data_IF_642238122524
#
_entry.id   IF_642238122524
#
_cell.length_a   1.000
_cell.length_b   1.000
_cell.length_c   1.000
_cell.angle_alpha   90.00
_cell.angle_beta   90.00
_cell.angle_gamma   90.00
#
_symmetry.space_group_name_H-M   'P 1'
#
loop_
_entity.id
_entity.type
_entity.pdbx_description
1 polymer ?
#
# COMPACT_ATOMS: atom_id res chain seq x y z
N UNK A 1 21.55 4.35 5.37
CA UNK A 1 20.60 4.71 3.75
C UNK A 1 19.80 5.77 4.20
N UNK A 2 19.62 6.43 2.94
CA UNK A 2 18.90 7.56 2.60
C UNK A 2 17.76 6.74 1.43
N UNK A 3 16.38 6.73 2.52
CA UNK A 3 15.02 6.02 1.95
C UNK A 3 14.27 6.61 1.48
N UNK A 4 13.16 6.83 0.23
CA UNK A 4 12.06 7.25 0.16
C UNK A 4 11.27 6.70 -0.25
N UNK A 5 10.47 6.37 0.36
CA UNK A 5 9.19 5.94 -0.02
C UNK A 5 7.62 6.41 -0.84
N UNK A 6 7.63 5.86 -1.77
CA UNK A 6 6.40 6.49 -2.50
C UNK A 6 5.06 5.93 -2.44
N UNK A 7 3.92 6.59 -1.90
CA UNK A 7 2.30 6.14 -2.33
C UNK A 7 1.39 6.38 -1.16
N UNK A 8 0.69 5.63 -1.21
CA UNK A 8 -0.79 5.70 0.22
C UNK A 8 -0.01 6.13 2.06
N UNK A 9 -0.66 7.04 2.68
CA UNK A 9 -0.67 7.25 3.54
C UNK A 9 -2.15 8.09 4.43
N UNK A 10 -3.02 7.18 5.17
CA UNK A 10 -4.49 7.18 5.54
C UNK A 10 -4.11 6.92 7.54
N UNK A 11 -5.42 6.86 7.56
CA UNK A 11 -6.03 6.37 9.05
C UNK A 11 -7.23 5.53 8.60
N UNK A 12 -6.31 4.32 9.53
CA UNK A 12 -7.04 2.92 9.97
C UNK A 12 -7.75 3.10 11.14
N UNK A 13 -9.33 2.96 10.81
CA UNK A 13 -10.25 2.36 12.23
C UNK A 13 -10.18 1.02 12.48
N UNK A 14 -9.80 0.60 13.50
CA UNK A 14 -10.00 -0.98 13.43
C UNK A 14 -11.07 -1.33 14.57
N UNK A 15 -12.00 -1.42 14.18
CA UNK A 15 -13.39 -1.94 15.04
C UNK A 15 -12.83 -4.13 15.33
N UNK A 16 -12.91 -4.20 16.81
CA UNK A 16 -13.17 -5.34 17.61
C UNK A 16 -14.80 -5.75 17.86
N UNK A 17 -14.89 -6.74 17.31
CA UNK A 17 -15.99 -7.25 17.37
C UNK A 17 -16.10 -9.28 18.10
N UNK A 18 -16.44 -9.19 19.08
CA UNK A 18 -16.40 -10.62 19.47
C UNK A 18 -17.27 -11.39 18.62
N UNK A 19 -16.61 -12.63 18.56
CA UNK A 19 -17.19 -13.85 17.61
C UNK A 19 -18.06 -14.41 17.74
N UNK A 20 -18.77 -14.42 18.68
CA UNK A 20 -20.34 -14.79 19.40
C UNK A 20 -21.90 -13.96 18.88
N UNK A 21 -21.03 -12.54 18.65
CA UNK A 21 -22.08 -11.76 17.81
C UNK A 21 -21.93 -11.64 16.26
N UNK A 22 -20.93 -12.33 15.24
CA UNK A 22 -21.00 -11.89 14.32
C UNK A 22 -21.52 -13.59 13.51
N UNK A 23 -22.52 -13.66 12.67
CA UNK A 23 -22.64 -14.70 12.13
C UNK A 23 -21.97 -14.91 10.87
N UNK A 24 -21.08 -16.17 10.74
CA UNK A 24 -20.13 -16.59 9.69
C UNK A 24 -20.72 -17.53 8.58
N UNK A 25 -20.60 -17.30 7.12
CA UNK A 25 -21.28 -18.47 6.34
C UNK A 25 -20.00 -19.08 5.21
N UNK A 26 -19.57 -20.24 6.07
CA UNK A 26 -18.78 -20.73 5.02
C UNK A 26 -19.15 -21.69 4.02
N UNK A 27 -18.67 -21.45 2.92
CA UNK A 27 -19.53 -22.00 2.18
C UNK A 27 -18.65 -22.70 1.36
N UNK A 28 -18.93 -24.74 1.75
CA UNK A 28 -18.14 -25.30 1.03
C UNK A 28 -17.09 -25.66 -0.17
N UNK A 29 -17.68 -24.74 -0.81
CA UNK A 29 -16.88 -24.78 -2.10
C UNK A 29 -15.94 -23.53 -2.31
N UNK A 30 -15.98 -22.41 -1.25
CA UNK A 30 -15.11 -21.27 -1.25
C UNK A 30 -14.46 -20.95 -0.48
N UNK A 31 -13.04 -20.71 -0.75
CA UNK A 31 -12.03 -20.30 -0.09
C UNK A 31 -12.31 -18.83 1.41
N UNK A 32 -13.49 -18.25 0.70
CA UNK A 32 -14.12 -17.34 1.24
C UNK A 32 -15.00 -17.13 2.35
N UNK A 33 -14.47 -16.94 3.60
CA UNK A 33 -15.48 -16.81 4.60
C UNK A 33 -16.24 -15.19 4.60
N UNK A 34 -17.29 -15.40 5.02
CA UNK A 34 -17.95 -13.59 5.02
C UNK A 34 -18.63 -13.13 6.41
N UNK A 35 -18.79 -11.90 6.51
CA UNK A 35 -19.00 -11.22 7.84
C UNK A 35 -20.09 -10.99 7.92
N UNK A 36 -21.22 -11.30 8.64
CA UNK A 36 -22.62 -10.97 8.17
C UNK A 36 -23.29 -9.86 9.44
N UNK A 37 -23.58 -8.49 9.17
CA UNK A 37 -23.99 -7.71 9.54
C UNK A 37 -25.82 -7.42 9.96
N UNK A 38 -26.11 -7.55 11.02
CA UNK A 38 -27.73 -7.09 10.79
C UNK A 38 -27.89 -5.90 10.26
N UNK A 39 -28.97 -5.80 9.67
CA UNK A 39 -29.16 -4.06 9.34
C UNK A 39 -30.32 -3.54 10.20
N UNK A 40 -30.00 -2.48 11.07
CA UNK A 40 -30.97 -1.69 11.63
C UNK A 40 -30.69 -1.88 13.34
N UNK A 41 -29.49 -2.75 13.45
CA UNK A 41 -28.99 -3.64 14.85
C UNK A 41 -27.79 -2.55 14.94
N UNK A 42 -27.85 -2.40 16.70
CA UNK A 42 -26.31 -1.61 17.31
C UNK A 42 -25.97 -2.99 17.44
N UNK A 43 -24.61 -3.30 17.32
CA UNK A 43 -23.46 -4.46 17.32
C UNK A 43 -22.56 -3.20 18.23
N UNK A 44 -22.55 -3.93 19.72
CA UNK A 44 -21.32 -3.59 20.60
C UNK A 44 -20.07 -3.85 19.68
N UNK A 45 -18.94 -2.83 20.03
CA UNK A 45 -17.67 -3.38 19.55
C UNK A 45 -17.04 -3.55 20.76
N UNK A 46 -16.35 -4.23 21.20
CA UNK A 46 -15.51 -4.86 22.28
C UNK A 46 -13.94 -3.48 22.25
N UNK A 47 -13.89 -3.40 21.22
CA UNK A 47 -12.83 -2.25 21.31
C UNK A 47 -12.73 -1.77 19.43
N UNK A 48 -12.03 -0.03 20.05
CA UNK A 48 -12.52 0.57 18.55
C UNK A 48 -10.85 1.49 18.82
N UNK A 49 -9.95 0.97 17.94
CA UNK A 49 -8.61 1.98 17.75
C UNK A 49 -8.20 2.37 16.59
N UNK A 50 -7.76 3.66 16.90
CA UNK A 50 -7.27 4.27 15.51
C UNK A 50 -6.01 4.10 15.29
N UNK A 51 -5.62 4.26 14.24
CA UNK A 51 -3.41 4.22 13.65
C UNK A 51 -3.46 4.24 12.14
N UNK A 52 -2.21 5.01 12.00
CA UNK A 52 -1.78 5.54 11.12
C UNK A 52 -1.25 4.56 10.04
N UNK A 53 -1.81 3.84 9.08
CA UNK A 53 -1.26 3.07 7.68
C UNK A 53 -1.06 3.45 6.47
N UNK A 54 -1.24 2.78 5.52
CA UNK A 54 -0.69 3.20 4.47
C UNK A 54 0.00 2.22 3.61
N UNK A 55 0.40 1.90 2.61
CA UNK A 55 2.24 0.99 2.12
C UNK A 55 3.19 2.24 2.69
N UNK A 56 3.13 2.90 1.90
CA UNK A 56 4.78 4.34 1.78
C UNK A 56 4.67 4.55 3.33
N UNK A 57 3.71 5.46 3.96
CA UNK A 57 4.13 5.30 5.59
C UNK A 57 4.25 4.31 6.63
N UNK A 58 3.78 3.32 6.55
CA UNK A 58 4.21 2.01 7.13
C UNK A 58 5.87 1.35 6.76
N UNK A 59 6.43 1.30 5.47
CA UNK A 59 7.41 1.43 4.58
C UNK A 59 8.42 2.30 5.44
N UNK A 60 7.84 3.87 5.20
CA UNK A 60 8.87 4.77 6.31
C UNK A 60 9.39 4.97 7.38
N UNK A 61 7.91 4.41 7.92
CA UNK A 61 7.93 3.92 9.70
C UNK A 61 9.15 3.22 10.42
N UNK A 62 9.08 2.07 9.05
CA UNK A 62 9.89 0.89 9.37
C UNK A 62 10.85 1.15 9.43
N UNK A 63 11.34 1.68 7.87
CA UNK A 63 12.85 1.99 7.69
C UNK A 63 13.21 3.24 8.57
N UNK A 64 12.72 4.22 9.38
CA UNK A 64 13.35 4.73 10.19
C UNK A 64 13.57 4.12 11.58
N UNK A 65 12.63 3.52 11.75
CA UNK A 65 12.93 2.55 13.05
C UNK A 65 13.93 1.85 12.88
N UNK A 66 14.48 1.09 11.76
CA UNK A 66 15.63 0.33 11.44
C UNK A 66 16.97 1.35 11.48
N UNK A 67 17.11 2.95 11.85
CA UNK A 67 18.06 4.08 11.87
C UNK A 67 18.32 4.49 10.51
N UNK A 68 17.56 4.24 9.12
CA UNK A 68 17.20 4.93 8.25
C UNK A 68 16.79 6.34 8.30
N UNK A 69 17.70 7.25 6.89
CA UNK A 69 16.91 8.28 7.02
C UNK A 69 16.03 8.42 5.82
N UNK A 70 14.76 8.44 6.36
CA UNK A 70 13.54 8.37 5.62
C UNK A 70 12.70 9.68 5.00
N UNK A 71 12.31 9.67 3.73
CA UNK A 71 11.20 10.55 3.37
C UNK A 71 9.84 9.63 2.90
N UNK A 72 9.32 10.98 2.39
CA UNK A 72 7.72 10.32 1.96
C UNK A 72 7.45 11.01 0.80
N UNK A 73 7.09 10.53 -0.16
CA UNK A 73 6.04 10.95 -1.39
C UNK A 73 4.73 10.80 -1.18
N UNK A 74 3.90 11.16 -0.80
CA UNK A 74 2.46 10.86 -0.42
C UNK A 74 1.59 12.22 -0.64
N UNK A 75 0.41 11.88 -0.64
CA UNK A 75 -0.57 12.66 -0.78
C UNK A 75 -1.84 12.75 0.17
N UNK A 76 -2.33 13.98 1.47
CA UNK A 76 -3.48 13.92 2.31
C UNK A 76 -4.24 14.66 1.65
N UNK A 77 -5.72 14.95 2.73
CA UNK A 77 -6.59 16.09 2.60
C UNK A 77 -5.83 17.04 3.54
N UNK A 78 -7.16 18.24 3.40
CA UNK A 78 -6.49 19.59 4.46
C UNK A 78 -7.61 19.14 5.84
N UNK A 79 -7.61 18.11 6.78
CA UNK A 79 -8.46 17.74 7.36
C UNK A 79 -7.30 17.14 9.12
N UNK A 80 -8.18 16.79 10.18
CA UNK A 80 -7.49 16.38 11.20
C UNK A 80 -6.67 15.31 10.80
N UNK A 81 -7.06 14.14 9.68
CA UNK A 81 -6.10 13.17 9.45
C UNK A 81 -4.90 13.27 9.21
N UNK A 82 -5.13 14.44 8.08
CA UNK A 82 -3.71 14.60 7.51
C UNK A 82 -2.59 15.18 8.71
N UNK A 83 -3.10 15.84 9.93
CA UNK A 83 -2.37 16.27 11.07
C UNK A 83 -2.10 14.90 11.77
N UNK A 84 -2.90 13.69 12.09
CA UNK A 84 -2.52 12.58 12.54
C UNK A 84 -1.18 11.93 12.18
N UNK A 85 -1.25 12.31 10.80
CA UNK A 85 -0.05 11.26 9.42
C UNK A 85 0.88 12.18 9.98
N UNK A 86 0.79 13.16 9.59
CA UNK A 86 2.00 14.45 9.48
C UNK A 86 2.70 14.30 11.33
N UNK A 87 1.92 14.46 11.50
CA UNK A 87 2.49 14.01 13.30
C UNK A 87 3.42 12.76 13.75
N UNK A 88 2.84 11.19 13.18
CA UNK A 88 2.96 10.36 13.49
C UNK A 88 4.38 10.24 12.82
N UNK A 89 4.59 10.68 11.21
CA UNK A 89 5.47 10.47 10.33
C UNK A 89 6.81 11.45 11.38
N UNK A 90 6.42 12.02 11.82
CA UNK A 90 7.42 13.15 12.44
C UNK A 90 7.89 12.86 13.53
N UNK A 91 7.04 12.49 14.18
CA UNK A 91 7.63 11.33 16.21
C UNK A 91 8.41 10.22 15.54
N UNK A 92 8.33 9.36 14.11
CA UNK A 92 8.99 8.52 14.10
C UNK A 92 10.77 9.10 13.17
N UNK A 93 10.59 10.14 13.20
CA UNK A 93 11.96 10.99 12.20
C UNK A 93 11.62 10.74 11.17
N UNK A 94 10.61 10.90 10.60
CA UNK A 94 10.59 10.79 8.95
C UNK A 94 10.02 12.20 8.12
N UNK A 95 10.84 12.48 7.30
CA UNK A 95 11.19 13.82 6.64
C UNK A 95 9.35 13.70 5.85
N UNK A 96 8.63 14.92 5.92
CA UNK A 96 7.49 15.29 5.87
C UNK A 96 7.49 16.17 4.37
N UNK A 97 8.18 16.47 4.06
CA UNK A 97 8.62 17.83 2.76
C UNK A 97 7.94 17.60 1.37
N UNK A 98 7.73 16.26 1.36
CA UNK A 98 7.51 15.66 0.26
C UNK A 98 5.78 15.65 0.39
N UNK A 99 5.18 15.50 1.63
CA UNK A 99 3.81 15.26 1.63
C UNK A 99 3.19 15.91 1.35
N UNK A 100 2.33 16.14 0.27
CA UNK A 100 1.47 17.22 -0.16
C UNK A 100 0.06 17.13 0.21
N UNK A 101 -0.67 17.92 -0.16
CA UNK A 101 -2.10 18.31 0.53
C UNK A 101 -2.79 18.17 -0.41
N UNK A 102 -3.83 17.58 -0.85
CA UNK A 102 -5.28 18.13 -1.38
C UNK A 102 -5.91 18.57 -1.63
N UNK A 103 -6.96 19.86 -1.98
CA UNK A 103 -7.79 21.07 -1.91
C UNK A 103 -9.11 20.26 -2.07
N UNK A 104 -9.12 18.91 -3.11
CA UNK A 104 -10.63 18.55 -3.06
C UNK A 104 -10.85 17.63 -2.47
N UNK A 105 -9.78 16.74 -2.05
CA UNK A 105 -10.14 15.35 -1.51
C UNK A 105 -9.67 15.15 -0.37
N UNK A 106 -10.16 14.45 0.77
CA UNK A 106 -10.17 14.38 1.75
C UNK A 106 -9.10 13.05 2.53
N UNK A 107 -8.42 13.22 3.13
CA UNK A 107 -7.51 12.15 3.47
C UNK A 107 -7.76 10.69 3.16
N UNK A 108 -6.98 9.29 3.03
CA UNK A 108 -7.69 8.41 2.80
C UNK A 108 -7.87 7.81 4.41
N UNK A 109 -8.93 6.86 4.26
CA UNK A 109 -9.56 6.30 5.42
C UNK A 109 -9.29 4.40 5.37
N UNK A 110 -9.61 3.99 6.16
CA UNK A 110 -10.17 3.01 6.15
C UNK A 110 -11.03 2.48 7.97
N UNK A 111 -11.83 1.30 7.27
CA UNK A 111 -12.93 0.72 8.47
C UNK A 111 -12.33 -0.76 8.55
N UNK A 112 -11.72 -1.20 9.16
CA UNK A 112 -11.13 -2.64 9.17
C UNK A 112 -12.84 -3.24 10.32
N UNK A 113 -13.42 -4.00 10.02
CA UNK A 113 -13.95 -4.50 10.87
C UNK A 113 -13.36 -6.52 11.30
N UNK A 114 -13.33 -7.00 12.47
CA UNK A 114 -12.13 -8.02 12.69
C UNK A 114 -13.03 -8.61 13.89
N UNK A 115 -12.67 -9.60 13.58
CA UNK A 115 -13.30 -10.50 14.79
C UNK A 115 -12.02 -11.23 15.20
N UNK A 116 -11.92 -12.14 16.74
CA UNK A 116 -10.86 -12.67 17.32
C UNK A 116 -10.24 -13.58 16.48
N UNK A 117 -11.06 -13.87 15.47
CA UNK A 117 -10.52 -15.42 14.23
C UNK A 117 -9.66 -14.60 13.02
N UNK A 118 -9.28 -13.54 13.38
CA UNK A 118 -8.15 -13.26 12.72
C UNK A 118 -8.52 -12.25 11.06
N UNK A 119 -10.40 -13.24 10.53
CA UNK A 119 -10.81 -12.85 9.36
C UNK A 119 -11.31 -11.00 9.68
N UNK A 120 -10.89 -10.13 8.67
CA UNK A 120 -11.46 -8.94 8.58
C UNK A 120 -12.06 -8.50 7.24
N UNK A 121 -13.10 -7.96 7.34
CA UNK A 121 -13.68 -6.88 6.41
C UNK A 121 -13.39 -5.44 6.26
N UNK A 122 -13.09 -5.14 5.13
CA UNK A 122 -12.06 -3.51 5.16
C UNK A 122 -12.69 -2.60 4.01
N UNK A 123 -13.10 -1.86 4.69
CA UNK A 123 -13.96 -0.48 3.72
C UNK A 123 -13.01 0.15 3.43
N UNK A 124 -12.39 0.29 2.54
CA UNK A 124 -11.67 1.43 2.35
C UNK A 124 -12.16 2.96 1.45
N UNK A 125 -11.21 4.13 2.06
CA UNK A 125 -11.71 5.14 1.30
C UNK A 125 -10.52 5.90 0.79
N UNK A 126 -10.23 5.87 -0.47
CA UNK A 126 -8.99 5.85 -0.95
C UNK A 126 -8.36 7.87 -0.64
N UNK A 127 -9.59 8.36 -0.79
CA UNK A 127 -8.73 9.82 -0.98
C UNK A 127 -7.92 10.42 -1.48
N UNK A 128 -7.21 11.67 -1.24
CA UNK A 128 -6.16 12.30 -1.73
C UNK A 128 -5.41 11.05 -2.57
N UNK A 129 -5.36 9.90 -1.97
CA UNK A 129 -4.26 9.07 -2.18
C UNK A 129 -4.53 8.29 -3.48
N UNK A 130 -5.67 9.18 -4.07
CA UNK A 130 -5.23 8.79 -5.67
C UNK A 130 -5.13 9.95 -6.48
N UNK A 131 -4.53 10.80 -6.06
CA UNK A 131 -4.54 12.21 -6.94
C UNK A 131 -3.25 13.18 -6.52
N UNK A 132 -1.75 12.15 -6.68
CA UNK A 132 -0.92 12.08 -6.80
C UNK A 132 -0.82 12.73 -8.39
N UNK A 133 -0.02 13.86 -8.26
CA UNK A 133 0.43 14.05 -9.77
C UNK A 133 1.54 14.61 -10.42
N UNK A 134 1.96 14.77 -11.36
CA UNK A 134 3.57 14.73 -12.05
C UNK A 134 4.70 15.63 -11.15
N UNK A 135 4.14 16.93 -10.51
CA UNK A 135 4.47 17.36 -9.80
C UNK A 135 4.85 17.16 -8.24
N UNK A 136 4.50 16.19 -7.77
CA UNK A 136 4.41 16.01 -6.54
C UNK A 136 5.66 14.99 -6.38
N UNK A 137 6.43 14.56 -7.58
CA UNK A 137 7.46 13.97 -7.61
C UNK A 137 8.62 14.39 -8.62
N UNK A 138 8.69 15.61 -7.57
CA UNK A 138 10.06 16.84 -8.08
C UNK A 138 11.41 15.91 -8.13
N UNK A 139 12.55 16.32 -9.39
CA UNK A 139 13.60 15.53 -8.99
C UNK A 139 14.51 15.45 -7.67
N UNK A 140 14.31 16.53 -6.80
CA UNK A 140 15.37 16.98 -5.45
C UNK A 140 14.64 15.70 -4.22
N UNK A 141 13.28 15.48 -4.69
CA UNK A 141 13.10 14.56 -3.48
C UNK A 141 13.70 12.49 -3.58
N UNK A 142 14.05 12.94 -5.21
CA UNK A 142 14.74 11.28 -5.29
C UNK A 142 16.47 11.82 -5.34
N UNK A 143 17.36 12.78 -5.21
CA UNK A 143 18.50 13.14 -5.11
C UNK A 143 19.11 12.65 -3.88
N UNK A 144 19.84 11.96 -3.86
CA UNK A 144 21.12 11.76 -2.92
C UNK A 144 20.38 10.26 -2.39
N UNK A 145 19.19 9.53 -2.69
CA UNK A 145 18.52 8.68 -2.25
C UNK A 145 18.81 6.95 -2.72
N UNK A 146 19.25 6.54 -1.47
CA UNK A 146 19.80 5.22 -1.93
C UNK A 146 18.87 4.05 -2.42
N UNK A 147 17.70 3.77 -1.77
CA UNK A 147 16.88 3.22 -1.62
C UNK A 147 15.38 4.08 -2.13
N UNK A 148 14.37 3.68 -3.22
CA UNK A 148 13.64 4.21 -3.62
C UNK A 148 12.05 3.04 -3.42
N UNK A 149 11.44 3.04 -2.30
CA UNK A 149 9.90 2.03 -2.09
C UNK A 149 8.97 2.89 -2.56
N UNK A 150 8.52 1.69 -3.99
CA UNK A 150 7.38 2.46 -4.42
C UNK A 150 6.27 1.66 -3.76
N UNK A 151 5.18 1.79 -3.08
CA UNK A 151 3.66 1.17 -2.30
C UNK A 151 2.58 0.72 -3.58
N UNK A 152 1.90 0.37 -3.48
CA UNK A 152 0.38 0.23 -4.04
C UNK A 152 0.17 1.55 -4.79
N UNK A 153 0.30 2.21 -5.74
CA UNK A 153 -0.55 3.58 -6.27
C UNK A 153 -1.47 3.23 -7.34
N UNK A 154 -2.55 3.93 -6.59
CA UNK A 154 -4.48 3.63 -6.68
C UNK A 154 -4.78 5.04 -7.94
N UNK A 155 -5.46 4.52 -8.63
CA UNK A 155 -6.36 5.35 -10.01
C UNK A 155 -5.04 5.85 -10.40
N UNK A 156 -5.65 7.71 -10.75
CA UNK A 156 -4.67 8.53 -11.65
C UNK A 156 -3.22 8.55 -10.70
N UNK A 157 -3.09 8.29 -9.63
CA UNK A 157 -1.95 8.14 -9.04
C UNK A 157 -0.81 7.27 -9.05
N UNK A 158 -1.23 6.14 -10.12
CA UNK A 158 -0.64 5.03 -10.87
C UNK A 158 -0.71 5.25 -12.14
N UNK A 159 -0.96 6.49 -12.64
CA UNK A 159 -0.36 6.74 -13.95
C UNK A 159 0.81 7.62 -13.75
N UNK A 160 1.33 8.06 -12.51
CA UNK A 160 2.87 8.30 -12.42
C UNK A 160 3.51 7.81 -11.95
N UNK A 161 3.59 6.02 -12.20
CA UNK A 161 4.18 4.67 -12.06
C UNK A 161 5.87 4.96 -12.84
N UNK A 162 5.64 5.36 -13.74
CA UNK A 162 6.53 5.14 -15.20
C UNK A 162 7.67 6.67 -14.57
N UNK A 163 7.03 7.54 -14.24
CA UNK A 163 8.26 8.47 -14.04
C UNK A 163 8.32 8.53 -12.54
N UNK A 164 7.89 7.47 -11.66
CA UNK A 164 8.50 7.61 -10.47
C UNK A 164 9.81 6.48 -10.30
N UNK A 165 9.68 6.00 -11.63
CA UNK A 165 10.54 4.48 -12.08
C UNK A 165 11.97 5.62 -12.31
N UNK A 166 11.51 6.17 -13.55
CA UNK A 166 12.43 7.18 -14.16
C UNK A 166 13.09 7.78 -13.41
N UNK A 167 12.56 8.35 -12.10
CA UNK A 167 13.41 9.69 -11.29
C UNK A 167 14.32 8.41 -10.28
N UNK A 168 13.78 7.46 -10.05
CA UNK A 168 14.68 7.10 -9.12
C UNK A 168 15.84 6.02 -9.62
N UNK A 169 15.50 5.88 -11.44
CA UNK A 169 17.05 4.89 -11.85
C UNK A 169 17.84 6.40 -12.30
N UNK A 170 16.89 7.81 -12.91
CA UNK A 170 18.12 8.85 -13.03
C UNK A 170 18.61 9.14 -11.55
N UNK A 171 18.08 9.00 -10.48
CA UNK A 171 19.19 9.18 -8.99
C UNK A 171 20.55 8.14 -8.52
N UNK A 172 19.89 7.18 -9.22
CA UNK A 172 20.87 5.80 -9.30
C UNK A 172 20.65 4.92 -8.02
N UNK A 173 19.49 5.54 -7.65
CA UNK A 173 19.11 4.93 -6.77
C UNK A 173 18.35 3.02 -7.25
N UNK A 174 18.47 2.12 -5.81
CA UNK A 174 18.02 1.12 -5.87
C UNK A 174 16.37 1.14 -5.89
N UNK A 175 15.45 0.08 -6.85
CA UNK A 175 14.42 0.45 -6.62
C UNK A 175 13.35 -0.77 -6.31
N UNK A 176 12.29 -1.01 -5.27
CA UNK A 176 11.93 -1.64 -4.30
C UNK A 176 10.65 -1.76 -4.70
N UNK A 177 9.87 -2.58 -5.09
CA UNK A 177 7.95 -2.76 -5.35
C UNK A 177 7.41 -2.98 -5.37
N UNK A 178 5.96 -2.33 -4.76
CA UNK A 178 5.33 -3.42 -3.82
C UNK A 178 3.80 -3.16 -4.78
N UNK A 179 3.29 -3.49 -6.24
CA UNK A 179 2.38 -3.21 -7.01
C UNK A 179 0.98 -4.17 -6.19
N UNK A 180 0.02 -3.46 -6.44
CA UNK A 180 -1.11 -3.57 -6.10
C UNK A 180 -2.11 -4.29 -7.32
N UNK A 181 -2.67 -4.94 -6.31
CA UNK A 181 -3.24 -6.68 -7.81
C UNK A 181 -3.98 -5.37 -9.10
N UNK A 182 -4.72 -4.21 -8.34
CA UNK A 182 -5.18 -3.63 -9.69
C UNK A 182 -4.21 -3.05 -10.67
N UNK A 183 -2.99 -2.30 -10.36
CA UNK A 183 -1.91 -2.42 -10.64
C UNK A 183 -1.55 -3.28 -11.97
N UNK A 184 -1.30 -4.39 -11.44
CA UNK A 184 -1.06 -5.33 -12.05
C UNK A 184 -1.93 -6.34 -13.12
N UNK A 185 -3.09 -5.90 -13.29
CA UNK A 185 -3.96 -6.12 -13.84
C UNK A 185 -4.68 -4.94 -15.25
N UNK A 186 -5.29 -3.63 -14.18
CA UNK A 186 -5.96 -3.35 -15.21
C UNK A 186 -4.83 -1.84 -15.77
N UNK A 187 -3.55 -1.67 -15.22
CA UNK A 187 -2.63 -1.09 -15.67
C UNK A 187 -1.47 -1.72 -16.01
N UNK A 188 -1.37 -2.25 -16.40
CA UNK A 188 -0.29 -3.99 -16.53
C UNK A 188 0.68 -3.19 -17.52
N UNK A 189 0.24 -2.62 -18.58
CA UNK A 189 1.43 -1.81 -19.54
C UNK A 189 2.45 -0.94 -18.79
N UNK A 190 2.00 -0.30 -17.78
CA UNK A 190 2.88 0.50 -17.69
C UNK A 190 4.22 -0.38 -16.11
N UNK A 191 3.95 -0.77 -15.71
CA UNK A 191 4.44 -2.08 -14.82
C UNK A 191 5.14 -3.19 -15.63
N UNK A 192 4.58 -3.37 -17.06
CA UNK A 192 5.71 -4.30 -17.67
C UNK A 192 6.42 -3.91 -18.54
N UNK A 193 6.39 -2.76 -18.97
CA UNK A 193 7.32 -1.85 -19.73
C UNK A 193 8.76 -1.55 -18.38
N UNK A 194 8.15 -1.10 -17.37
CA UNK A 194 9.36 -0.68 -16.20
C UNK A 194 9.75 -1.83 -15.45
N UNK A 195 9.40 -3.50 -15.63
CA UNK A 195 9.52 -4.12 -15.04
C UNK A 195 11.34 -4.74 -14.86
N UNK A 196 11.93 -4.43 -15.88
CA UNK A 196 13.59 -4.61 -15.52
C UNK A 196 14.26 -3.20 -14.99
N UNK A 197 13.69 -2.39 -15.15
CA UNK A 197 13.82 -1.14 -13.83
C UNK A 197 14.03 -1.57 -12.16
N UNK A 198 13.08 -2.59 -11.92
CA UNK A 198 13.01 -3.03 -10.77
C UNK A 198 14.30 -4.25 -10.12
N UNK A 199 14.39 -3.35 -8.57
CA UNK A 199 15.83 -4.73 -8.30
C UNK A 199 15.20 -5.54 -7.10
N UNK A 200 14.03 -5.04 -6.56
CA UNK A 200 12.85 -6.04 -5.80
C UNK A 200 12.05 -5.45 -5.75
N UNK A 201 11.16 -6.72 -5.90
CA UNK A 201 9.59 -6.94 -6.48
C UNK A 201 8.65 -7.54 -4.79
N UNK A 202 8.29 -7.24 -4.06
CA UNK A 202 7.62 -7.06 -3.26
C UNK A 202 5.75 -8.07 -3.56
N UNK A 203 5.65 -8.77 -3.64
CA UNK A 203 4.35 -9.43 -3.87
C UNK A 203 3.69 -10.61 -2.40
N UNK A 204 2.20 -10.16 -2.65
CA UNK A 204 1.44 -11.40 -1.99
C UNK A 204 1.09 -12.73 -2.59
N UNK A 205 0.57 -13.55 -2.59
CA UNK A 205 0.69 -14.91 -3.21
C UNK A 205 -1.14 -14.67 -4.33
N UNK A 206 -1.58 -13.53 -3.82
CA UNK A 206 -2.47 -13.37 -5.20
C UNK A 206 -1.77 -12.45 -6.48
N UNK A 207 -0.93 -11.82 -5.75
CA UNK A 207 -0.73 -10.54 -6.77
C UNK A 207 0.65 -11.90 -7.44
N UNK A 208 1.21 -12.38 -6.59
CA UNK A 208 2.20 -13.52 -7.84
C UNK A 208 1.23 -14.03 -8.47
N UNK A 209 0.13 -14.52 -8.21
CA UNK A 209 -0.42 -15.76 -9.41
C UNK A 209 -1.27 -14.57 -10.60
N UNK A 210 -1.13 -13.36 -10.33
CA UNK A 210 -1.51 -12.46 -11.37
C UNK A 210 -0.73 -12.17 -12.34
N UNK A 211 0.73 -11.90 -12.01
CA UNK A 211 2.18 -12.16 -12.33
C UNK A 211 2.52 -13.58 -13.18
N UNK A 212 2.22 -14.42 -12.71
CA UNK A 212 3.14 -15.65 -13.54
C UNK A 212 2.23 -15.97 -14.84
N UNK A 213 1.43 -15.65 -15.37
CA UNK A 213 1.11 -15.38 -16.92
C UNK A 213 2.05 -15.09 -17.74
N UNK A 214 2.69 -13.97 -17.35
CA UNK A 214 3.27 -13.32 -17.98
C UNK A 214 4.61 -13.43 -17.93
N UNK A 215 5.06 -13.86 -16.72
CA UNK A 215 6.69 -14.24 -16.64
C UNK A 215 6.86 -15.58 -17.12
N UNK A 216 6.25 -16.46 -17.47
CA UNK A 216 5.65 -17.40 -18.23
C UNK A 216 6.07 -17.48 -19.81
N UNK A 217 5.16 -16.19 -19.80
CA UNK A 217 4.76 -15.51 -21.53
C UNK A 217 6.52 -15.34 -21.79
N UNK A 218 7.27 -14.13 -21.19
CA UNK A 218 8.23 -13.66 -21.29
C UNK A 218 9.42 -13.88 -21.03
N UNK A 219 10.10 -14.52 -20.15
CA UNK A 219 11.05 -14.84 -19.60
C UNK A 219 11.10 -16.89 -19.20
N UNK A 220 9.68 -17.60 -20.01
CA UNK A 220 9.99 -18.97 -20.09
C UNK A 220 9.69 -19.15 -18.37
N UNK A 221 9.73 -20.40 -18.53
CA UNK A 221 9.59 -21.28 -17.41
C UNK A 221 10.82 -21.72 -16.85
N UNK A 222 12.09 -21.22 -17.01
CA UNK A 222 13.65 -21.09 -16.64
C UNK A 222 13.79 -22.21 -15.95
N UNK A 223 13.42 -23.45 -16.35
CA UNK A 223 13.91 -24.71 -16.59
C UNK A 223 13.66 -25.53 -15.29
N UNK A 224 13.61 -24.25 -13.88
CA UNK A 224 13.34 -24.97 -12.72
C UNK A 224 11.84 -25.36 -12.31
N UNK A 225 11.71 -26.29 -11.91
CA UNK A 225 9.88 -26.44 -11.38
C UNK A 225 9.87 -25.48 -10.38
N UNK A 226 8.65 -24.80 -10.61
CA UNK A 226 8.14 -23.76 -9.66
C UNK A 226 7.35 -25.05 -8.38
N UNK A 227 8.54 -25.00 -7.26
CA UNK A 227 8.03 -25.43 -6.08
C UNK A 227 7.23 -24.47 -5.34
N UNK A 228 6.13 -25.21 -5.42
CA UNK A 228 4.63 -24.65 -4.58
C UNK A 228 5.29 -24.62 -3.65
N UNK A 229 5.58 -23.72 -2.48
CA UNK A 229 5.78 -23.56 -0.88
C UNK A 229 4.36 -24.20 -0.38
N UNK A 230 3.62 -25.45 -0.65
CA UNK A 230 2.67 -25.66 0.57
C UNK A 230 3.66 -25.74 1.61
N UNK A 231 2.95 -25.05 2.37
CA UNK A 231 2.85 -25.54 4.19
C UNK A 231 4.08 -25.18 4.47
N UNK A 232 4.11 -23.85 5.18
CA UNK A 232 4.43 -23.85 6.26
C UNK A 232 3.73 -22.58 7.11
#
# INVERSE_FOLDING_TARGET
MNVLTIGGAMVDTIVTIESDKIEQIKMRNAESSFLLLEEGQKTEAEQIASSCGGGALNAAVAAARLGHHTAIIGKTGQDDKAETIRNRLRVEGVDVSWLSADDQEPTGASVIISSHDRNAAVFTYRGANTRLRPDDFPPEAFSGRQLVYIANLSNESADNYPLAVQRAKSAGAMLAVNPGIRQLTARSDDFWQNIEAIDILCVNRAEAQALMPYILQHFGDGGAPLVAADEA
#
